data_IF_488698821109
#
_entry.id   IF_488698821109
#
_cell.length_a   1.000
_cell.length_b   1.000
_cell.length_c   1.000
_cell.angle_alpha   90.00
_cell.angle_beta   90.00
_cell.angle_gamma   90.00
#
_symmetry.space_group_name_H-M   'P 1'
#
loop_
_entity.id
_entity.type
_entity.pdbx_description
1 polymer ?
#
# COMPACT_ATOMS: atom_id res chain seq x y z
N UNK A 1 17.07 -7.31 -1.02
CA UNK A 1 18.64 -8.12 -0.76
C UNK A 1 18.01 -8.48 0.64
N UNK A 2 17.51 -8.18 1.47
CA UNK A 2 17.38 -9.12 2.80
C UNK A 2 16.18 -9.86 2.89
N UNK A 3 15.14 -9.66 1.86
CA UNK A 3 14.25 -10.45 1.24
C UNK A 3 14.22 -11.55 0.83
N UNK A 4 15.08 -11.65 0.36
CA UNK A 4 16.14 -12.06 -1.03
C UNK A 4 16.44 -13.27 -0.26
N UNK A 5 17.37 -12.79 0.71
CA UNK A 5 18.03 -13.78 1.50
C UNK A 5 17.42 -14.61 2.31
N UNK A 6 16.49 -14.19 3.07
CA UNK A 6 15.38 -14.44 3.67
C UNK A 6 14.70 -16.05 3.33
N UNK A 7 14.14 -15.58 1.66
CA UNK A 7 13.20 -16.50 0.77
C UNK A 7 14.38 -17.77 0.28
N UNK A 8 15.42 -17.28 0.27
CA UNK A 8 16.47 -18.49 -0.43
C UNK A 8 17.15 -18.74 1.11
N UNK A 9 17.27 -19.08 1.87
CA UNK A 9 17.11 -19.16 3.28
C UNK A 9 18.99 -19.06 3.82
N UNK A 10 19.47 -18.06 3.07
CA UNK A 10 20.66 -17.33 3.19
C UNK A 10 21.10 -16.28 4.09
N UNK A 11 22.72 -16.58 4.67
CA UNK A 11 22.73 -15.53 5.73
C UNK A 11 22.99 -14.53 5.35
N UNK A 12 22.30 -13.23 5.83
CA UNK A 12 22.32 -11.92 5.34
C UNK A 12 23.75 -11.38 5.78
N UNK A 13 24.75 -10.59 4.67
CA UNK A 13 25.49 -10.44 4.66
C UNK A 13 25.27 -8.67 4.96
N UNK A 14 25.04 -8.11 5.70
CA UNK A 14 24.42 -6.84 6.03
C UNK A 14 25.88 -5.97 5.11
N UNK A 15 25.00 -4.61 4.73
CA UNK A 15 26.09 -3.71 4.23
C UNK A 15 27.03 -3.16 5.25
N UNK A 16 28.36 -3.19 5.02
CA UNK A 16 29.28 -1.91 5.88
C UNK A 16 28.41 -0.74 5.86
N UNK A 17 28.47 -0.16 6.84
CA UNK A 17 27.91 1.24 6.91
C UNK A 17 28.45 2.18 6.08
N UNK A 18 28.25 2.63 5.12
CA UNK A 18 28.66 3.21 4.29
C UNK A 18 28.95 4.79 5.27
N UNK A 19 30.10 5.55 4.90
CA UNK A 19 30.67 6.10 5.89
C UNK A 19 30.85 7.30 4.86
N UNK A 20 29.93 8.87 4.91
CA UNK A 20 29.71 9.73 4.54
C UNK A 20 31.08 10.57 4.41
N UNK A 21 32.10 10.15 3.69
CA UNK A 21 33.49 11.48 3.78
C UNK A 21 33.28 13.17 2.86
N UNK A 22 33.38 13.89 3.87
CA UNK A 22 33.00 14.95 3.18
C UNK A 22 34.87 15.85 2.41
N UNK A 23 35.55 15.09 2.53
CA UNK A 23 36.68 15.35 2.53
C UNK A 23 37.62 16.75 3.38
N UNK A 24 36.98 16.89 4.64
CA UNK A 24 37.51 18.20 5.43
C UNK A 24 37.86 16.87 6.78
N UNK A 25 39.08 17.08 7.16
CA UNK A 25 39.40 16.27 8.06
C UNK A 25 38.95 16.58 9.83
N UNK A 26 38.23 18.38 9.69
CA UNK A 26 37.85 18.78 11.04
C UNK A 26 36.19 18.53 11.41
N UNK A 27 35.66 17.71 10.26
CA UNK A 27 34.46 17.06 10.17
C UNK A 27 34.23 15.41 10.71
N UNK A 28 33.34 15.44 12.18
CA UNK A 28 33.35 14.01 12.13
C UNK A 28 32.58 13.12 11.30
N UNK A 29 32.93 11.87 10.62
CA UNK A 29 32.57 10.65 10.18
C UNK A 29 31.23 10.51 10.71
N UNK A 30 30.07 11.32 9.35
CA UNK A 30 28.39 11.15 9.56
C UNK A 30 28.33 9.87 8.65
N UNK A 31 27.34 8.68 9.33
CA UNK A 31 27.12 7.72 8.52
C UNK A 31 26.12 8.15 7.73
N UNK A 32 25.79 7.92 6.19
CA UNK A 32 25.16 8.13 5.35
C UNK A 32 23.86 7.68 5.42
N UNK A 33 22.81 8.53 4.89
CA UNK A 33 21.60 7.95 5.75
C UNK A 33 20.95 7.10 3.81
N UNK A 34 20.64 5.84 5.03
CA UNK A 34 20.20 5.06 3.86
C UNK A 34 18.79 4.74 3.79
N UNK A 35 18.02 5.84 3.99
CA UNK A 35 17.07 5.78 4.13
C UNK A 35 16.04 6.54 3.02
N UNK A 36 15.71 5.31 2.56
CA UNK A 36 14.78 5.59 1.08
C UNK A 36 13.44 6.01 1.09
N UNK A 37 13.53 7.39 1.12
CA UNK A 37 12.35 8.38 0.73
C UNK A 37 11.99 7.94 -0.31
N UNK A 38 11.18 6.74 -0.98
CA UNK A 38 11.05 6.61 -2.06
C UNK A 38 9.59 7.22 -1.85
N UNK A 39 9.27 8.29 -3.37
CA UNK A 39 8.19 9.19 -3.40
C UNK A 39 7.66 8.34 -4.30
N UNK A 40 7.62 7.28 -4.69
CA UNK A 40 6.84 6.93 -6.02
C UNK A 40 5.95 5.66 -5.25
N UNK A 41 5.89 5.25 -4.22
CA UNK A 41 4.84 4.07 -3.72
C UNK A 41 3.89 4.98 -3.16
N UNK A 42 2.43 4.41 -3.11
CA UNK A 42 1.31 5.19 -2.29
C UNK A 42 1.27 4.34 -1.17
N UNK A 43 2.05 3.12 -0.80
CA UNK A 43 2.73 2.41 0.75
C UNK A 43 3.40 2.12 0.48
N UNK A 44 4.64 3.07 1.41
CA UNK A 44 5.98 3.06 1.39
C UNK A 44 6.32 2.61 2.37
N UNK A 45 7.63 1.50 2.66
CA UNK A 45 8.50 1.39 3.84
C UNK A 45 9.69 2.10 4.08
N UNK A 46 9.59 2.86 5.03
CA UNK A 46 10.69 4.27 5.39
C UNK A 46 11.62 4.04 6.53
N UNK A 47 11.73 2.82 6.65
CA UNK A 47 13.01 2.03 7.56
C UNK A 47 12.76 1.39 8.73
N UNK A 48 11.89 1.98 9.19
CA UNK A 48 11.15 1.62 10.51
C UNK A 48 8.89 1.67 10.79
N UNK A 49 8.40 2.20 9.84
CA UNK A 49 7.38 2.54 9.40
C UNK A 49 7.16 2.61 7.85
N UNK A 50 5.67 2.49 7.93
CA UNK A 50 4.74 2.27 6.34
C UNK A 50 4.35 4.04 6.73
N UNK A 51 4.31 4.58 5.53
CA UNK A 51 3.78 5.66 4.80
C UNK A 51 2.61 5.63 3.94
N UNK A 52 1.31 5.78 4.11
CA UNK A 52 0.53 5.87 3.46
C UNK A 52 0.50 7.17 2.75
N UNK A 53 0.41 7.24 1.13
CA UNK A 53 0.73 8.34 0.43
C UNK A 53 -0.67 8.22 -0.88
N UNK A 54 -1.50 9.00 -0.67
CA UNK A 54 -2.45 8.76 -1.70
C UNK A 54 -2.85 10.67 -2.06
N UNK A 55 -3.34 11.37 -3.12
CA UNK A 55 -4.10 12.68 -3.54
C UNK A 55 -5.60 12.06 -3.04
N UNK A 56 -6.16 13.14 -2.57
CA UNK A 56 -7.24 13.48 -2.02
C UNK A 56 -7.69 13.99 -0.49
N UNK A 57 -7.19 15.23 -1.08
CA UNK A 57 -6.62 16.39 0.15
C UNK A 57 -8.43 17.16 0.70
N UNK A 58 -9.21 16.55 -0.53
CA UNK A 58 -10.48 16.98 -0.26
C UNK A 58 -11.51 15.90 0.32
N UNK A 59 -10.94 15.05 0.37
CA UNK A 59 -11.27 13.83 1.06
C UNK A 59 -10.97 13.33 2.96
N UNK A 60 -12.33 12.82 3.61
CA UNK A 60 -11.64 12.48 5.16
C UNK A 60 -11.10 11.24 4.57
N UNK A 61 -9.36 11.68 5.87
CA UNK A 61 -9.00 9.84 5.64
C UNK A 61 -9.42 9.25 6.27
N UNK A 62 -10.63 9.10 6.84
CA UNK A 62 -11.47 8.35 7.71
C UNK A 62 -11.32 6.80 6.49
N UNK A 63 -11.62 7.08 5.41
CA UNK A 63 -11.95 6.08 4.83
C UNK A 63 -10.55 4.84 4.57
N UNK A 64 -9.66 5.31 4.05
CA UNK A 64 -7.84 4.98 4.27
C UNK A 64 -8.16 4.35 5.17
N UNK A 65 -7.47 4.64 6.44
CA UNK A 65 -7.53 4.36 7.83
C UNK A 65 -8.51 3.19 8.25
N UNK A 66 -9.37 3.19 8.05
CA UNK A 66 -10.70 2.09 8.59
C UNK A 66 -9.91 0.94 7.11
N UNK A 67 -9.75 0.80 6.09
CA UNK A 67 -9.49 -0.17 5.11
C UNK A 67 -7.81 -0.38 5.30
N UNK A 68 -7.21 0.75 5.72
CA UNK A 68 -5.77 -0.07 6.16
C UNK A 68 -5.35 -1.12 7.71
N UNK A 69 -6.44 -0.31 8.63
CA UNK A 69 -6.27 -0.54 9.81
C UNK A 69 -6.90 -2.45 9.77
N UNK A 70 -7.92 -2.33 9.15
CA UNK A 70 -8.56 -3.84 9.16
C UNK A 70 -7.90 -4.97 8.55
N UNK A 71 -7.46 -4.61 7.37
CA UNK A 71 -6.47 -5.39 6.31
C UNK A 71 -5.23 -5.72 7.21
N UNK A 72 -5.05 -5.27 8.04
CA UNK A 72 -3.68 -5.26 8.76
C UNK A 72 -4.01 -5.69 10.88
N UNK A 73 -5.10 -5.49 10.85
CA UNK A 73 -5.94 -6.73 11.64
C UNK A 73 -6.15 -7.70 11.66
N UNK A 74 -6.90 -7.83 10.08
CA UNK A 74 -6.94 -9.55 9.67
C UNK A 74 -5.79 -10.29 9.79
N UNK A 75 -5.00 -9.73 8.66
CA UNK A 75 -3.71 -10.44 8.98
C UNK A 75 -3.20 -11.12 10.27
N UNK A 76 -2.69 -10.26 11.41
CA UNK A 76 -2.10 -10.06 12.65
C UNK A 76 -3.23 -10.81 13.74
N UNK A 77 -4.34 -11.18 13.15
CA UNK A 77 -4.98 -12.33 13.69
C UNK A 77 -4.63 -13.49 13.26
N UNK A 78 -4.68 -13.46 11.74
CA UNK A 78 -4.56 -14.92 11.26
C UNK A 78 -2.90 -15.60 11.55
N UNK A 79 -1.89 -14.26 11.41
CA UNK A 79 -0.47 -14.40 12.31
C UNK A 79 -0.71 -15.26 13.73
N UNK A 80 -1.28 -14.64 14.83
CA UNK A 80 -1.46 -14.90 15.89
C UNK A 80 -2.09 -15.88 15.96
N UNK A 81 -3.30 -16.34 15.25
CA UNK A 81 -3.88 -18.11 15.30
C UNK A 81 -2.70 -18.68 15.30
N UNK A 82 -2.03 -19.18 14.38
CA UNK A 82 -0.92 -19.54 13.87
C UNK A 82 0.46 -19.87 14.77
N UNK A 83 0.55 -19.16 15.43
CA UNK A 83 1.46 -18.69 16.52
C UNK A 83 1.59 -19.55 17.73
N UNK A 84 0.20 -19.14 17.84
CA UNK A 84 -0.18 -19.70 18.96
C UNK A 84 -0.36 -20.95 19.77
N UNK A 85 -0.23 -21.78 18.15
CA UNK A 85 -0.21 -22.46 18.45
C UNK A 85 1.07 -23.41 18.31
N UNK A 86 2.00 -22.89 17.65
CA UNK A 86 3.53 -23.81 17.72
C UNK A 86 3.98 -23.79 18.94
N UNK A 87 4.52 -25.35 18.79
CA UNK A 87 5.24 -25.34 19.89
C UNK A 87 6.90 -24.73 20.15
N UNK A 88 7.17 -25.17 19.01
CA UNK A 88 8.48 -23.93 19.03
C UNK A 88 7.94 -22.39 18.38
N UNK A 89 8.17 -21.32 19.45
CA UNK A 89 7.52 -20.23 18.26
C UNK A 89 8.61 -19.83 17.17
N UNK A 90 9.96 -20.29 17.58
CA UNK A 90 10.64 -19.04 16.86
C UNK A 90 10.80 -19.84 15.41
N UNK A 91 10.41 -21.32 15.36
CA UNK A 91 10.81 -21.70 14.07
C UNK A 91 9.31 -21.64 13.07
N UNK A 92 8.55 -21.61 14.11
CA UNK A 92 7.18 -20.99 13.13
C UNK A 92 7.47 -19.94 12.70
N UNK A 93 8.00 -18.80 13.01
CA UNK A 93 7.64 -17.66 12.82
C UNK A 93 8.75 -17.40 11.73
N UNK A 94 9.81 -18.01 11.95
CA UNK A 94 10.45 -18.18 10.48
C UNK A 94 9.97 -18.20 9.07
N UNK A 95 9.13 -19.60 9.71
CA UNK A 95 8.44 -20.55 8.48
C UNK A 95 7.27 -19.59 7.80
N UNK A 96 6.64 -19.03 8.29
CA UNK A 96 5.69 -17.78 8.81
C UNK A 96 5.92 -16.64 7.76
N UNK A 97 7.29 -16.32 8.37
CA UNK A 97 7.65 -14.77 7.60
C UNK A 97 8.32 -15.31 5.99
N UNK A 98 8.73 -16.68 5.68
CA UNK A 98 9.23 -17.20 4.80
C UNK A 98 8.18 -17.41 3.57
N UNK A 99 7.35 -18.10 3.88
CA UNK A 99 6.19 -18.47 2.92
C UNK A 99 5.43 -16.96 2.91
N UNK A 100 5.00 -16.17 4.13
CA UNK A 100 4.40 -14.78 3.48
C UNK A 100 5.22 -14.42 2.30
N UNK A 101 7.06 -13.85 2.84
CA UNK A 101 7.57 -13.75 1.49
C UNK A 101 7.26 -14.22 0.26
N UNK A 102 7.27 -15.45 -0.08
CA UNK A 102 6.93 -16.11 -1.06
C UNK A 102 5.85 -15.74 -2.10
N UNK A 103 4.63 -15.64 -1.22
CA UNK A 103 3.80 -15.66 -1.67
C UNK A 103 3.10 -14.09 -2.08
N UNK A 104 4.31 -13.23 -1.43
CA UNK A 104 3.43 -11.39 -1.34
C UNK A 104 4.76 -10.98 -2.33
N UNK A 105 5.60 -11.29 -2.50
CA UNK A 105 6.58 -11.04 -3.29
C UNK A 105 6.87 -10.07 -4.60
N UNK A 106 5.50 -10.70 -5.73
CA UNK A 106 4.87 -9.87 -6.48
C UNK A 106 4.80 -8.65 -6.28
N UNK A 107 4.46 -7.96 -4.77
CA UNK A 107 3.87 -6.17 -4.73
C UNK A 107 5.65 -5.78 -4.76
N UNK A 108 6.66 -6.09 -4.49
CA UNK A 108 7.66 -5.67 -4.10
C UNK A 108 8.61 -4.98 -5.22
N UNK A 109 8.54 -3.96 -5.19
CA UNK A 109 9.20 -3.38 -6.77
C UNK A 109 10.43 -2.49 -6.25
N UNK A 110 11.24 -2.35 -7.05
CA UNK A 110 12.78 -1.42 -6.77
C UNK A 110 12.97 -1.02 -8.05
N UNK A 111 12.41 0.18 -8.21
CA UNK A 111 12.45 0.87 -9.23
C UNK A 111 11.68 2.42 -9.42
N UNK A 112 11.44 2.99 -10.83
CA UNK A 112 11.00 3.68 -11.03
C UNK A 112 9.21 3.73 -11.28
N UNK A 113 8.27 3.77 -10.38
CA UNK A 113 7.01 3.31 -10.88
C UNK A 113 6.50 4.45 -11.44
N UNK A 114 7.09 5.49 -12.30
CA UNK A 114 6.44 6.56 -12.83
C UNK A 114 6.58 6.40 -14.20
N UNK A 115 7.11 4.88 -14.76
CA UNK A 115 7.76 4.55 -16.18
C UNK A 115 6.51 3.66 -16.57
N UNK A 116 6.31 3.36 -17.90
CA UNK A 116 5.33 2.10 -18.55
C UNK A 116 6.21 1.10 -18.06
N UNK A 117 7.26 0.63 -18.68
CA UNK A 117 7.79 -0.48 -17.87
C UNK A 117 7.08 -1.35 -16.52
N UNK A 118 6.53 -0.73 -15.40
CA UNK A 118 6.47 -0.60 -14.34
C UNK A 118 5.02 -0.88 -14.39
N UNK A 119 4.15 -0.10 -15.33
CA UNK A 119 2.88 -0.10 -15.65
C UNK A 119 2.41 -1.96 -16.44
N UNK A 120 3.63 -1.96 -17.27
CA UNK A 120 3.57 -3.44 -17.97
C UNK A 120 3.72 -4.69 -17.26
N UNK A 121 4.77 -4.46 -16.13
CA UNK A 121 5.25 -5.23 -15.25
C UNK A 121 4.38 -5.94 -14.39
N UNK A 122 3.52 -4.16 -13.58
CA UNK A 122 2.46 -4.88 -12.91
C UNK A 122 1.47 -5.71 -13.19
N UNK A 123 0.87 -5.27 -14.58
CA UNK A 123 -0.30 -5.96 -15.19
C UNK A 123 0.48 -7.79 -15.70
N UNK A 124 1.52 -8.06 -15.42
CA UNK A 124 1.95 -8.91 -15.48
C UNK A 124 2.10 -9.89 -14.55
N UNK A 125 2.24 -8.98 -13.53
CA UNK A 125 2.60 -9.32 -12.23
C UNK A 125 1.37 -9.84 -11.00
N UNK A 126 0.05 -9.56 -12.11
CA UNK A 126 -1.53 -9.50 -11.88
C UNK A 126 -2.24 -8.33 -10.73
N UNK A 127 -1.22 -7.39 -10.83
CA UNK A 127 -1.38 -6.04 -10.22
C UNK A 127 -2.35 -5.79 -10.74
N UNK A 128 -3.65 -4.60 -10.24
CA UNK A 128 -4.90 -3.86 -10.48
C UNK A 128 -4.08 -2.82 -10.87
N UNK A 129 -4.23 -2.09 -11.71
CA UNK A 129 -4.40 -0.60 -12.44
C UNK A 129 -5.10 0.34 -12.81
N UNK A 130 -6.47 0.65 -11.68
CA UNK A 130 -7.60 1.32 -12.30
C UNK A 130 -7.52 2.73 -12.06
N UNK A 131 -7.39 3.44 -13.59
CA UNK A 131 -6.85 4.68 -13.81
C UNK A 131 -8.19 5.55 -13.43
N UNK A 132 -9.51 5.15 -12.88
CA UNK A 132 -10.42 6.24 -12.75
C UNK A 132 -11.35 5.92 -11.74
N UNK A 133 -12.12 5.68 -11.27
CA UNK A 133 -12.89 6.09 -10.13
C UNK A 133 -14.46 5.09 -10.10
N UNK A 134 -14.88 5.47 -11.40
CA UNK A 134 -15.64 4.30 -11.99
C UNK A 134 -15.58 2.86 -12.30
N UNK A 135 -14.31 2.63 -12.57
CA UNK A 135 -13.43 1.22 -12.43
C UNK A 135 -13.05 1.21 -11.11
N UNK A 136 -12.42 1.46 -10.02
CA UNK A 136 -12.24 1.36 -9.01
C UNK A 136 -13.23 1.24 -7.51
N UNK A 137 -14.00 2.44 -7.72
CA UNK A 137 -15.27 2.22 -6.47
C UNK A 137 -16.12 0.66 -6.49
N UNK A 138 -16.45 -0.03 -7.91
CA UNK A 138 -16.98 -1.45 -7.64
C UNK A 138 -16.28 -2.22 -6.90
N UNK A 139 -14.79 -2.40 -6.64
CA UNK A 139 -13.86 -3.49 -6.32
C UNK A 139 -13.97 -3.19 -4.53
N UNK A 140 -14.60 -1.86 -4.41
CA UNK A 140 -14.88 -1.98 -3.20
C UNK A 140 -15.85 -2.94 -2.21
N UNK A 141 -16.40 -3.46 -3.18
CA UNK A 141 -17.69 -4.11 -2.87
C UNK A 141 -17.57 -5.41 -3.23
N UNK A 142 -16.09 -6.08 -3.74
CA UNK A 142 -15.69 -7.24 -4.18
C UNK A 142 -15.99 -8.02 -2.95
N UNK A 143 -15.83 -9.71 -3.18
CA UNK A 143 -16.81 -10.87 -2.25
C UNK A 143 -15.59 -10.85 -1.14
N UNK A 144 -14.39 -10.20 -1.56
CA UNK A 144 -13.08 -10.67 -0.22
C UNK A 144 -13.28 -9.57 0.72
N UNK A 145 -13.55 -8.18 -0.25
CA UNK A 145 -13.77 -7.16 0.66
C UNK A 145 -15.00 -7.23 1.40
N UNK A 146 -16.21 -7.61 1.27
CA UNK A 146 -17.19 -8.10 1.85
C UNK A 146 -16.70 -8.71 3.12
N UNK A 147 -16.34 -10.11 3.03
CA UNK A 147 -15.84 -10.94 3.89
C UNK A 147 -14.76 -10.47 4.76
N UNK A 148 -13.86 -9.50 4.34
CA UNK A 148 -12.85 -9.38 5.16
C UNK A 148 -13.34 -8.15 6.31
N UNK A 149 -14.24 -7.30 6.11
CA UNK A 149 -14.96 -6.11 6.61
C UNK A 149 -16.38 -6.97 7.80
N UNK A 150 -16.85 -8.07 6.99
CA UNK A 150 -17.70 -8.92 8.07
C UNK A 150 -17.01 -9.49 9.25
N UNK A 151 -15.79 -10.47 8.77
CA UNK A 151 -15.01 -11.18 9.68
C UNK A 151 -14.71 -9.97 10.83
N UNK A 152 -14.28 -9.08 10.61
CA UNK A 152 -13.54 -8.45 11.69
C UNK A 152 -14.81 -7.34 12.17
N UNK A 153 -15.91 -7.77 12.27
CA UNK A 153 -17.42 -6.51 12.31
C UNK A 153 -17.07 -5.40 12.02
N UNK A 154 -16.32 -5.06 11.12
CA UNK A 154 -16.25 -3.34 11.05
C UNK A 154 -17.61 -2.58 9.73
N UNK A 155 -18.09 -3.53 8.64
CA UNK A 155 -19.27 -3.35 7.79
C UNK A 155 -20.02 -4.87 8.07
N UNK A 156 -21.15 -4.96 7.65
CA UNK A 156 -21.96 -5.31 7.18
C UNK A 156 -21.82 -5.56 5.54
N UNK A 157 -22.15 -6.53 4.83
CA UNK A 157 -22.21 -6.49 3.21
C UNK A 157 -23.42 -5.04 2.64
N UNK A 158 -24.52 -5.35 3.63
CA UNK A 158 -25.27 -3.99 3.31
C UNK A 158 -24.68 -2.61 3.10
N UNK A 159 -24.12 -2.39 4.62
CA UNK A 159 -22.94 -1.34 4.50
C UNK A 159 -22.19 -0.53 3.03
N UNK A 160 -21.31 -2.14 2.78
CA UNK A 160 -20.45 -1.90 2.02
C UNK A 160 -20.90 -1.53 0.47
N UNK A 161 -22.07 -2.12 0.47
CA UNK A 161 -22.38 -1.75 -0.69
C UNK A 161 -22.73 -0.32 -0.97
N UNK A 162 -23.80 0.13 0.44
CA UNK A 162 -24.50 1.16 -0.02
C UNK A 162 -23.45 2.62 0.30
N UNK A 163 -22.25 2.12 1.15
CA UNK A 163 -20.74 3.35 0.82
C UNK A 163 -20.54 3.34 -0.45
N UNK A 164 -20.16 1.79 -1.39
CA UNK A 164 -19.82 2.14 -2.61
C UNK A 164 -20.72 3.08 -3.66
N UNK A 165 -22.40 2.62 -3.42
CA UNK A 165 -22.97 3.58 -4.03
C UNK A 165 -23.27 5.04 -4.11
N UNK A 166 -22.97 5.23 -2.34
CA UNK A 166 -22.27 6.65 -2.06
C UNK A 166 -21.59 7.36 -2.43
N UNK A 167 -20.35 6.86 -2.76
CA UNK A 167 -19.34 7.13 -3.33
C UNK A 167 -19.37 7.16 -5.10
N UNK A 168 -19.74 6.69 -5.81
CA UNK A 168 -20.27 6.64 -7.36
C UNK A 168 -20.87 7.41 -7.58
N UNK A 169 -22.35 8.26 -6.46
CA UNK A 169 -22.98 8.92 -6.76
C UNK A 169 -22.58 10.58 -6.34
N UNK A 170 -21.35 10.72 -5.17
CA UNK A 170 -21.10 11.43 -5.21
C UNK A 170 -19.99 12.32 -6.10
N UNK A 171 -18.84 10.88 -6.63
CA UNK A 171 -18.17 11.24 -8.14
C UNK A 171 -19.16 12.00 -9.42
N UNK A 172 -20.04 11.29 -9.37
CA UNK A 172 -20.96 11.67 -10.46
C UNK A 172 -21.51 12.81 -10.53
N UNK A 173 -21.79 13.60 -9.06
CA UNK A 173 -22.31 14.52 -8.60
C UNK A 173 -21.10 15.97 -9.20
N UNK A 174 -19.85 15.35 -8.08
CA UNK A 174 -19.25 16.42 -8.29
C UNK A 174 -18.64 16.58 -10.04
N UNK A 175 -18.12 15.69 -10.76
CA UNK A 175 -18.10 15.83 -12.30
C UNK A 175 -19.11 16.72 -12.55
N UNK A 176 -20.23 16.30 -12.84
CA UNK A 176 -21.17 17.20 -13.51
C UNK A 176 -21.31 18.36 -12.93
N UNK A 177 -20.82 19.31 -11.69
CA UNK A 177 -20.92 20.73 -11.06
C UNK A 177 -20.28 21.13 -11.79
N UNK A 178 -18.48 20.02 -12.09
CA UNK A 178 -17.25 20.83 -12.38
C UNK A 178 -17.63 21.56 -14.06
N UNK A 179 -18.16 20.35 -14.90
CA UNK A 179 -18.42 20.53 -16.28
C UNK A 179 -19.23 21.53 -16.01
N UNK A 180 -20.57 21.71 -15.53
CA UNK A 180 -21.71 22.90 -15.67
C UNK A 180 -20.93 24.35 -15.19
N UNK A 181 -20.43 24.50 -13.93
CA UNK A 181 -18.97 25.54 -14.22
C UNK A 181 -18.03 25.50 -15.04
N UNK A 182 -17.67 25.17 -15.63
CA UNK A 182 -16.45 25.12 -16.60
C UNK A 182 -17.06 25.95 -17.87
N UNK A 183 -18.51 24.85 -18.22
CA UNK A 183 -19.29 25.45 -19.26
C UNK A 183 -19.16 27.03 -19.27
N UNK A 184 -20.03 27.57 -17.78
CA UNK A 184 -20.39 28.64 -17.46
C UNK A 184 -19.40 29.39 -17.18
N UNK A 185 -18.43 29.44 -17.12
CA UNK A 185 -17.05 29.75 -17.33
C UNK A 185 -16.63 30.38 -18.60
N UNK A 186 -16.51 29.58 -19.94
CA UNK A 186 -16.04 29.58 -20.97
C UNK A 186 -17.40 30.60 -22.00
N UNK A 187 -18.44 30.64 -21.33
CA UNK A 187 -19.73 31.29 -21.96
C UNK A 187 -19.61 32.84 -21.26
N UNK A 188 -18.92 33.08 -19.89
CA UNK A 188 -18.12 34.53 -19.75
C UNK A 188 -16.87 35.15 -20.28
N UNK A 189 -16.89 34.26 -20.59
CA UNK A 189 -15.03 34.61 -21.08
C UNK A 189 -15.13 34.57 -23.11
N UNK A 190 -16.37 34.44 -23.51
CA UNK A 190 -16.37 34.73 -25.03
C UNK A 190 -17.51 35.69 -25.35
#
# INVERSE_FOLDING_TARGET
>A
EVIDALEHGVKYKGKTKQIMKLGVDTLPELPKDTTDRNRTSPFAFTGNKFEFRMLGSTFSIAGPNIIVNTIVADELRQFADELEKAKDFNAALHDLVVRTIKEHKRIIFNGNNYTEEWTKEAARRGLLNLKNSAEALPRFADKKNIELFERNKVFTEREVRSRMEIMLDNYCKVLSIEGQTMVEMGRQEI
#
